data_IF_282943414442
#
_entry.id   IF_282943414442
#
_cell.length_a   1.000
_cell.length_b   1.000
_cell.length_c   1.000
_cell.angle_alpha   90.00
_cell.angle_beta   90.00
_cell.angle_gamma   90.00
#
_symmetry.space_group_name_H-M   'P 1'
#
loop_
_entity.id
_entity.type
_entity.pdbx_description
1 polymer ?
#
# COMPACT_ATOMS: atom_id res chain seq x y z
N UNK A 1 -57.55 -70.69 -19.32
CA UNK A 1 -56.92 -71.30 -20.72
C UNK A 1 -55.96 -70.13 -20.03
N UNK A 2 -54.47 -70.53 -18.93
CA UNK A 2 -53.61 -71.49 -19.27
C UNK A 2 -52.59 -70.98 -19.95
N UNK A 3 -51.21 -70.85 -19.19
CA UNK A 3 -50.01 -71.49 -19.26
C UNK A 3 -49.02 -70.21 -20.76
N UNK A 4 -48.24 -70.30 -20.31
CA UNK A 4 -46.93 -70.44 -19.55
C UNK A 4 -45.51 -69.74 -20.38
N UNK A 5 -44.76 -69.14 -19.51
CA UNK A 5 -43.37 -68.87 -19.54
C UNK A 5 -42.50 -69.00 -20.71
N UNK A 6 -41.29 -68.01 -20.95
CA UNK A 6 -40.38 -68.21 -20.89
C UNK A 6 -39.52 -67.54 -21.83
N UNK A 7 -38.71 -66.34 -20.85
CA UNK A 7 -37.40 -66.88 -20.45
C UNK A 7 -36.31 -66.29 -21.30
N UNK A 8 -35.01 -65.32 -21.06
CA UNK A 8 -33.95 -65.64 -21.52
C UNK A 8 -33.40 -64.95 -22.63
N UNK A 9 -32.66 -63.44 -21.87
CA UNK A 9 -31.53 -63.52 -22.49
C UNK A 9 -31.11 -62.12 -21.79
N UNK A 10 -29.56 -62.00 -20.68
CA UNK A 10 -29.43 -60.79 -20.34
C UNK A 10 -28.14 -60.73 -21.37
N UNK A 11 -28.16 -59.17 -21.87
CA UNK A 11 -26.81 -59.00 -22.96
C UNK A 11 -27.27 -57.37 -22.09
N UNK A 12 -25.37 -57.67 -20.87
CA UNK A 12 -24.94 -56.90 -20.59
C UNK A 12 -24.18 -55.32 -21.09
N UNK A 13 -24.88 -54.70 -21.95
CA UNK A 13 -23.52 -53.75 -22.80
C UNK A 13 -22.86 -53.08 -21.92
N UNK A 14 -21.43 -52.88 -21.65
CA UNK A 14 -20.32 -52.45 -20.80
C UNK A 14 -20.61 -51.71 -21.79
N UNK A 15 -21.04 -50.53 -21.40
CA UNK A 15 -20.54 -48.80 -21.91
C UNK A 15 -19.67 -48.63 -21.68
N UNK A 16 -18.40 -48.62 -22.56
CA UNK A 16 -17.19 -47.74 -21.92
C UNK A 16 -17.61 -46.25 -21.65
N UNK A 17 -17.52 -45.79 -21.00
CA UNK A 17 -16.96 -44.47 -21.06
C UNK A 17 -15.79 -43.58 -21.04
N UNK A 18 -15.75 -43.67 -22.66
CA UNK A 18 -14.72 -42.77 -23.01
C UNK A 18 -14.82 -41.24 -22.01
N UNK A 19 -14.07 -41.60 -20.75
CA UNK A 19 -14.15 -40.16 -20.24
C UNK A 19 -12.98 -39.69 -21.00
N UNK A 20 -13.35 -38.46 -22.37
CA UNK A 20 -11.97 -37.67 -23.13
C UNK A 20 -12.25 -37.02 -22.06
N UNK A 21 -11.04 -36.91 -21.18
CA UNK A 21 -10.39 -35.89 -20.41
C UNK A 21 -9.88 -34.77 -21.91
N UNK A 22 -10.70 -34.13 -22.02
CA UNK A 22 -10.19 -32.54 -22.84
C UNK A 22 -9.82 -31.79 -21.55
N UNK A 23 -8.40 -31.95 -22.29
CA UNK A 23 -7.03 -31.12 -21.50
C UNK A 23 -7.49 -29.71 -22.18
N UNK A 24 -7.97 -28.43 -21.05
CA UNK A 24 -8.63 -27.71 -21.66
C UNK A 24 -7.51 -26.66 -21.24
N UNK A 25 -6.32 -26.92 -22.17
CA UNK A 25 -5.72 -25.42 -21.99
C UNK A 25 -5.95 -24.53 -22.62
N UNK A 26 -6.42 -23.92 -22.05
CA UNK A 26 -7.45 -22.40 -22.26
C UNK A 26 -6.85 -21.77 -23.66
N UNK A 27 -7.38 -21.68 -24.83
CA UNK A 27 -6.65 -20.35 -25.52
C UNK A 27 -6.95 -19.58 -24.89
N UNK A 28 -5.83 -17.92 -24.76
CA UNK A 28 -6.12 -16.67 -24.55
C UNK A 28 -6.80 -16.10 -26.10
N UNK A 29 -7.62 -15.25 -25.94
CA UNK A 29 -8.07 -14.22 -26.53
C UNK A 29 -7.57 -12.98 -26.84
N UNK A 30 -7.71 -11.94 -27.10
CA UNK A 30 -7.80 -10.55 -27.25
C UNK A 30 -9.04 -10.03 -27.17
N UNK A 31 -9.11 -9.18 -25.54
CA UNK A 31 -10.56 -8.73 -25.31
C UNK A 31 -10.51 -7.29 -25.70
N UNK A 32 -9.23 -6.60 -25.45
CA UNK A 32 -9.00 -4.86 -25.42
C UNK A 32 -7.69 -4.78 -26.44
N UNK A 33 -7.36 -3.53 -27.33
CA UNK A 33 -6.40 -3.03 -27.93
C UNK A 33 -6.83 -1.96 -28.40
N UNK A 34 -6.17 -1.16 -27.34
CA UNK A 34 -6.65 0.50 -27.06
C UNK A 34 -5.20 1.06 -27.68
N UNK A 35 -5.56 2.47 -28.51
CA UNK A 35 -4.31 3.01 -28.65
C UNK A 35 -5.02 4.54 -29.10
N UNK A 36 -5.28 5.58 -27.69
CA UNK A 36 -6.14 6.82 -27.85
C UNK A 36 -5.24 8.09 -27.19
N UNK A 37 -5.32 9.31 -27.57
CA UNK A 37 -5.24 10.54 -27.59
C UNK A 37 -6.43 11.46 -27.09
N UNK A 38 -5.97 11.91 -26.20
CA UNK A 38 -6.84 13.08 -25.54
C UNK A 38 -6.60 14.53 -25.00
N UNK A 39 -6.78 15.37 -26.13
CA UNK A 39 -6.68 16.74 -25.49
C UNK A 39 -7.66 17.52 -24.58
N UNK A 40 -7.47 18.31 -23.98
CA UNK A 40 -7.31 19.32 -22.66
C UNK A 40 -8.21 18.35 -21.74
N UNK A 41 -7.48 17.28 -21.15
CA UNK A 41 -7.65 16.48 -20.27
C UNK A 41 -7.00 16.85 -18.79
N UNK A 42 -7.80 17.29 -17.79
CA UNK A 42 -7.06 17.58 -16.74
C UNK A 42 -6.92 16.91 -15.44
N UNK A 43 -8.23 15.52 -15.68
CA UNK A 43 -8.05 14.85 -14.29
C UNK A 43 -8.19 13.38 -14.94
N UNK A 44 -7.26 12.26 -14.28
CA UNK A 44 -7.40 10.51 -15.17
C UNK A 44 -7.83 9.95 -13.46
N UNK A 45 -8.85 9.00 -13.68
CA UNK A 45 -9.31 8.45 -13.08
C UNK A 45 -8.96 6.57 -13.67
N UNK A 46 -8.33 5.88 -12.81
CA UNK A 46 -7.82 4.41 -13.70
C UNK A 46 -7.88 3.48 -12.29
N UNK A 47 -8.92 2.51 -13.10
CA UNK A 47 -9.44 1.44 -11.99
C UNK A 47 -8.96 -0.04 -13.09
N UNK A 48 -7.70 -0.13 -12.40
CA UNK A 48 -7.28 -1.51 -12.92
C UNK A 48 -7.53 -3.07 -12.81
N UNK A 49 -8.30 -2.74 -11.46
CA UNK A 49 -8.66 -4.46 -10.81
C UNK A 49 -7.10 -5.40 -10.84
N UNK A 50 -6.76 -6.49 -11.51
CA UNK A 50 -6.09 -7.66 -11.54
C UNK A 50 -4.97 -7.18 -12.37
N UNK A 51 -4.94 -6.07 -13.09
CA UNK A 51 -3.38 -5.55 -14.15
C UNK A 51 -2.91 -4.57 -13.51
N UNK A 52 -1.46 -4.66 -14.91
CA UNK A 52 -0.72 -3.63 -14.23
C UNK A 52 -1.45 -1.92 -14.92
N UNK A 53 -1.01 -1.35 -14.41
CA UNK A 53 -1.43 0.51 -14.36
C UNK A 53 -0.64 1.19 -14.67
N UNK A 54 -0.19 1.85 -15.38
CA UNK A 54 0.98 2.78 -14.87
C UNK A 54 0.40 4.26 -15.51
N UNK A 55 0.78 5.06 -14.86
CA UNK A 55 0.69 6.39 -15.16
C UNK A 55 2.38 6.76 -15.17
N UNK A 56 2.79 8.11 -16.45
CA UNK A 56 3.93 8.91 -16.44
C UNK A 56 3.50 10.16 -16.69
N UNK A 57 3.63 11.33 -15.78
CA UNK A 57 3.29 12.53 -15.80
C UNK A 57 4.86 12.75 -17.20
N UNK A 58 5.26 13.77 -17.95
CA UNK A 58 5.69 14.12 -18.96
C UNK A 58 5.71 15.77 -18.76
N UNK A 59 6.70 16.74 -18.78
CA UNK A 59 6.98 18.12 -18.86
C UNK A 59 6.53 18.47 -20.36
N UNK A 60 5.65 19.27 -20.20
CA UNK A 60 5.51 19.91 -21.21
C UNK A 60 4.58 19.16 -22.74
N UNK A 61 4.15 17.97 -21.79
CA UNK A 61 2.68 17.89 -22.72
C UNK A 61 1.48 18.18 -22.12
N UNK A 62 0.76 18.48 -23.06
CA UNK A 62 -0.75 18.53 -22.91
C UNK A 62 -1.96 17.29 -23.25
N UNK A 63 -1.60 16.75 -24.06
CA UNK A 63 -2.44 15.17 -24.19
C UNK A 63 -2.27 13.97 -23.17
N UNK A 64 -3.33 13.26 -23.51
CA UNK A 64 -3.24 12.41 -22.28
C UNK A 64 -3.00 10.97 -23.58
N UNK A 65 -1.85 10.04 -23.30
CA UNK A 65 -2.40 9.35 -24.61
C UNK A 65 -2.53 7.96 -23.76
N UNK A 66 -3.13 7.19 -23.81
CA UNK A 66 -3.92 5.82 -23.47
C UNK A 66 -3.35 4.71 -24.19
N UNK A 67 -2.66 3.73 -23.79
CA UNK A 67 -2.44 2.87 -24.25
C UNK A 67 -2.94 1.30 -23.13
N UNK A 68 -3.83 0.40 -23.79
CA UNK A 68 -4.22 -0.61 -23.01
C UNK A 68 -4.41 -2.23 -23.96
N UNK A 69 -3.93 -3.18 -22.85
CA UNK A 69 -4.01 -4.59 -23.92
C UNK A 69 -4.49 -5.45 -22.81
N UNK A 70 -5.90 -6.15 -23.04
CA UNK A 70 -6.13 -7.18 -22.38
C UNK A 70 -6.37 -8.56 -23.38
N UNK A 71 -5.43 -9.21 -22.94
CA UNK A 71 -6.08 -11.17 -23.54
C UNK A 71 -6.29 -11.76 -22.27
N UNK A 72 -7.47 -12.37 -22.28
CA UNK A 72 -8.23 -13.83 -21.48
C UNK A 72 -8.63 -14.93 -21.99
N UNK A 73 -8.32 -15.60 -21.13
CA UNK A 73 -9.50 -16.86 -21.41
C UNK A 73 -10.42 -16.80 -21.56
N UNK A 74 -11.14 -16.17 -21.10
CA UNK A 74 -12.78 -15.98 -20.64
C UNK A 74 -13.18 -14.47 -21.01
N UNK A 75 -12.80 -14.15 -22.37
CA UNK A 75 -12.77 -13.13 -23.40
C UNK A 75 -14.67 -12.14 -23.24
N UNK A 76 -15.47 -13.16 -22.92
CA UNK A 76 -16.94 -12.47 -22.88
C UNK A 76 -16.95 -11.96 -21.06
N UNK A 77 -16.17 -12.43 -19.90
CA UNK A 77 -16.32 -11.94 -18.77
C UNK A 77 -15.76 -10.31 -18.33
N UNK A 78 -15.04 -10.04 -19.67
CA UNK A 78 -13.97 -8.94 -18.82
C UNK A 78 -13.68 -8.05 -20.04
N UNK A 79 -13.15 -6.92 -19.70
CA UNK A 79 -12.74 -5.89 -20.78
C UNK A 79 -12.13 -5.07 -19.85
N UNK A 80 -11.64 -3.66 -20.87
CA UNK A 80 -11.27 -2.69 -20.48
C UNK A 80 -12.08 -1.81 -20.66
N UNK A 81 -12.36 -0.06 -20.48
CA UNK A 81 -13.42 0.58 -21.13
C UNK A 81 -12.50 1.75 -20.76
N UNK A 82 -12.83 2.65 -21.66
CA UNK A 82 -13.08 4.38 -21.10
C UNK A 82 -13.58 5.20 -21.36
N UNK A 83 -14.04 6.23 -20.47
CA UNK A 83 -15.22 7.33 -20.71
C UNK A 83 -14.10 8.66 -20.31
N UNK A 84 -14.88 9.27 -21.43
CA UNK A 84 -14.56 10.96 -21.33
C UNK A 84 -15.70 11.82 -20.69
N UNK A 85 -15.76 12.54 -19.47
CA UNK A 85 -16.46 13.22 -19.09
C UNK A 85 -15.97 15.03 -18.81
N UNK A 86 -16.15 15.63 -19.93
CA UNK A 86 -15.27 16.71 -19.97
C UNK A 86 -14.18 16.90 -19.98
N UNK A 87 -12.92 17.50 -18.98
CA UNK A 87 -12.23 17.37 -19.19
C UNK A 87 -11.42 16.10 -17.99
N UNK A 88 -12.16 15.20 -17.71
CA UNK A 88 -11.89 14.03 -17.00
C UNK A 88 -12.02 12.96 -18.05
N UNK A 89 -11.00 11.99 -17.87
CA UNK A 89 -10.70 10.61 -18.67
C UNK A 89 -11.16 9.61 -17.59
N UNK A 90 -11.59 8.68 -17.54
CA UNK A 90 -11.70 7.29 -16.67
C UNK A 90 -11.43 6.02 -17.36
N UNK A 91 -11.04 5.26 -17.07
CA UNK A 91 -10.60 4.02 -17.62
C UNK A 91 -10.43 3.09 -16.63
N UNK A 92 -11.37 1.90 -17.31
CA UNK A 92 -11.61 1.22 -15.99
C UNK A 92 -11.63 -0.19 -16.89
N UNK A 93 -10.88 -1.65 -15.92
CA UNK A 93 -11.26 -2.62 -16.21
C UNK A 93 -12.27 -3.31 -15.27
N UNK A 94 -13.44 -3.68 -16.65
CA UNK A 94 -14.63 -4.70 -15.76
C UNK A 94 -14.85 -5.89 -15.78
N UNK A 95 -15.82 -6.27 -14.46
CA UNK A 95 -15.62 -8.02 -14.72
C UNK A 95 -17.39 -8.03 -14.75
N UNK A 96 -17.96 -8.41 -15.84
CA UNK A 96 -19.48 -8.62 -15.98
C UNK A 96 -19.93 -9.28 -15.01
N UNK A 97 -21.32 -9.26 -14.00
CA UNK A 97 -21.60 -9.49 -12.90
C UNK A 97 -22.17 -11.25 -13.12
N UNK A 98 -22.32 -11.88 -12.47
CA UNK A 98 -22.67 -13.68 -12.20
C UNK A 98 -21.40 -14.07 -12.93
N UNK A 99 -20.05 -13.88 -12.85
CA UNK A 99 -19.04 -14.71 -13.75
C UNK A 99 -18.33 -15.02 -12.56
N UNK A 100 -18.58 -14.87 -10.86
CA UNK A 100 -17.52 -14.98 -10.03
C UNK A 100 -17.82 -16.74 -9.43
N UNK A 101 -17.23 -17.34 -9.91
CA UNK A 101 -17.48 -18.84 -9.26
C UNK A 101 -16.80 -20.03 -10.36
N UNK A 102 -15.73 -20.86 -10.38
CA UNK A 102 -15.28 -21.92 -10.04
C UNK A 102 -14.58 -22.19 -11.96
N UNK A 103 -13.62 -21.47 -12.10
CA UNK A 103 -12.90 -21.39 -12.95
C UNK A 103 -11.33 -21.10 -13.30
N UNK A 104 -10.20 -21.83 -13.88
CA UNK A 104 -8.86 -21.25 -13.90
C UNK A 104 -9.12 -19.91 -15.34
N UNK A 105 -8.82 -18.53 -14.38
CA UNK A 105 -9.44 -17.61 -15.08
C UNK A 105 -7.85 -16.81 -15.01
N UNK A 106 -7.56 -16.59 -16.59
CA UNK A 106 -6.13 -16.22 -16.52
C UNK A 106 -6.53 -15.01 -17.33
N UNK A 107 -5.99 -13.43 -17.00
CA UNK A 107 -5.87 -12.26 -17.82
C UNK A 107 -5.00 -11.64 -17.26
N UNK A 108 -4.54 -11.71 -18.50
CA UNK A 108 -2.56 -10.43 -18.78
C UNK A 108 -3.07 -9.47 -19.51
N UNK A 109 -2.74 -8.59 -19.36
CA UNK A 109 -2.91 -6.90 -19.94
C UNK A 109 -2.07 -5.74 -19.00
N UNK A 110 -2.47 -4.83 -19.30
CA UNK A 110 -1.91 -3.48 -19.27
C UNK A 110 -2.95 -2.28 -19.18
N UNK A 111 -2.96 -1.22 -18.49
CA UNK A 111 -3.05 0.19 -18.99
C UNK A 111 -1.98 0.72 -18.55
N UNK A 112 -1.93 1.76 -19.71
CA UNK A 112 -0.58 2.23 -19.31
C UNK A 112 -1.16 4.21 -20.19
N UNK A 113 -0.83 5.07 -19.43
CA UNK A 113 -1.37 6.23 -19.18
C UNK A 113 -0.03 7.13 -19.07
N UNK A 114 0.38 8.04 -20.60
CA UNK A 114 1.41 9.25 -20.21
C UNK A 114 0.42 10.31 -20.57
N UNK A 115 0.83 11.30 -19.92
CA UNK A 115 -0.13 12.83 -19.61
C UNK A 115 1.05 13.43 -19.43
N UNK A 116 0.30 14.56 -19.00
CA UNK A 116 0.92 15.80 -18.48
C UNK A 116 1.16 15.64 -16.85
N UNK A 117 2.21 16.60 -16.62
CA UNK A 117 2.80 16.41 -15.43
C UNK A 117 2.23 16.84 -13.93
N UNK A 118 1.42 18.23 -14.75
CA UNK A 118 0.29 18.95 -13.95
C UNK A 118 -1.21 17.99 -14.27
N UNK A 119 -1.24 17.23 -13.27
CA UNK A 119 -2.92 16.85 -13.32
C UNK A 119 -3.38 16.06 -12.02
N UNK A 120 -5.03 16.20 -12.34
CA UNK A 120 -5.70 15.20 -11.11
C UNK A 120 -5.86 13.96 -11.34
N UNK A 121 -5.26 13.29 -10.12
CA UNK A 121 -4.73 11.51 -10.53
C UNK A 121 -5.42 10.72 -9.53
N UNK A 122 -6.09 9.64 -9.52
CA UNK A 122 -6.26 8.72 -8.60
C UNK A 122 -6.25 7.66 -9.55
N UNK A 123 -5.55 6.56 -9.14
CA UNK A 123 -5.77 5.05 -9.17
C UNK A 123 -5.57 4.60 -8.40
N UNK A 124 -6.87 3.59 -8.93
CA UNK A 124 -7.04 2.20 -7.87
C UNK A 124 -6.58 1.01 -8.85
N UNK A 125 -5.81 -0.01 -8.24
CA UNK A 125 -4.98 -1.60 -8.55
C UNK A 125 -6.41 -2.31 -7.30
N UNK A 126 -6.26 -3.84 -8.00
CA UNK A 126 -6.70 -5.00 -7.25
C UNK A 126 -5.48 -5.62 -6.47
N UNK A 127 -5.23 -6.15 -7.50
CA UNK A 127 -3.98 -7.29 -6.93
C UNK A 127 -2.57 -7.36 -8.00
N UNK A 128 -3.00 -6.40 -9.08
CA UNK A 128 -1.60 -5.79 -10.21
C UNK A 128 -0.75 -5.36 -9.51
N UNK A 129 -0.46 -4.50 -10.33
CA UNK A 129 0.91 -3.67 -10.14
C UNK A 129 0.46 -2.26 -10.64
N UNK A 130 0.72 -1.54 -9.42
CA UNK A 130 0.34 0.05 -10.11
C UNK A 130 1.57 0.83 -9.98
N UNK A 131 2.14 1.64 -10.77
CA UNK A 131 3.39 2.29 -11.13
C UNK A 131 2.85 3.67 -11.66
N UNK A 132 3.34 5.18 -10.78
CA UNK A 132 2.28 6.08 -10.73
C UNK A 132 4.21 6.95 -10.60
N UNK A 133 4.46 7.86 -11.76
CA UNK A 133 5.50 8.89 -11.80
C UNK A 133 5.44 10.28 -12.17
N UNK A 134 6.28 10.98 -12.02
CA UNK A 134 6.58 12.38 -12.53
C UNK A 134 5.27 13.14 -12.37
N UNK A 135 4.21 13.23 -11.17
CA UNK A 135 2.97 14.07 -11.15
C UNK A 135 3.13 15.13 -9.86
N UNK A 136 2.49 16.07 -10.27
CA UNK A 136 2.62 17.64 -9.74
C UNK A 136 1.30 17.63 -9.48
N UNK A 137 0.52 17.82 -8.04
CA UNK A 137 -0.92 18.10 -8.22
C UNK A 137 -1.45 18.19 -6.47
N UNK A 138 -2.32 18.95 -6.33
CA UNK A 138 -2.93 19.31 -4.89
C UNK A 138 -2.97 18.25 -4.13
N UNK A 139 -3.56 17.26 -4.80
CA UNK A 139 -4.11 16.07 -4.03
C UNK A 139 -4.14 14.76 -4.76
N UNK A 140 -3.29 13.73 -4.49
CA UNK A 140 -3.33 12.15 -5.39
C UNK A 140 -3.90 11.42 -4.31
N UNK A 141 -4.67 10.50 -4.76
CA UNK A 141 -4.86 8.85 -4.21
C UNK A 141 -4.77 7.96 -5.06
N UNK A 142 -3.77 7.01 -4.71
CA UNK A 142 -3.29 5.96 -5.19
C UNK A 142 -3.72 4.53 -3.90
N UNK A 143 -4.01 3.48 -4.53
CA UNK A 143 -4.71 2.41 -3.69
C UNK A 143 -4.40 1.08 -4.37
N UNK A 144 -4.23 0.20 -3.34
CA UNK A 144 -4.24 -1.30 -3.87
C UNK A 144 -5.09 -2.31 -2.91
N UNK A 145 -5.86 -2.77 -3.09
CA UNK A 145 -6.17 -4.16 -2.58
C UNK A 145 -4.58 -5.24 -2.07
N UNK A 146 -4.22 -6.37 -2.93
CA UNK A 146 -3.46 -7.22 -2.48
C UNK A 146 -2.26 -6.65 -3.71
N UNK A 147 -1.95 -6.38 -4.50
CA UNK A 147 -1.09 -5.80 -5.20
C UNK A 147 0.18 -5.10 -5.09
N UNK A 148 1.02 -4.29 -5.87
CA UNK A 148 2.17 -3.42 -6.02
C UNK A 148 1.71 -2.07 -5.55
N UNK A 149 2.06 -1.09 -4.97
CA UNK A 149 1.79 0.24 -5.98
C UNK A 149 3.18 0.58 -5.49
N UNK A 150 3.94 1.43 -6.15
CA UNK A 150 5.11 2.11 -6.13
C UNK A 150 4.58 3.80 -7.05
N UNK A 151 4.72 4.70 -6.12
CA UNK A 151 4.91 6.08 -6.06
C UNK A 151 6.32 6.67 -6.42
N UNK A 152 6.70 7.66 -7.34
CA UNK A 152 8.00 8.01 -6.91
C UNK A 152 8.58 9.48 -8.14
N UNK A 153 9.29 10.04 -7.87
CA UNK A 153 9.53 11.49 -8.09
C UNK A 153 7.41 12.63 -8.27
N UNK A 154 6.80 12.48 -6.77
CA UNK A 154 5.79 12.97 -6.88
C UNK A 154 5.80 14.37 -6.30
N UNK A 155 5.35 15.34 -6.99
CA UNK A 155 5.33 16.76 -6.06
C UNK A 155 3.99 17.14 -5.83
N UNK A 156 3.36 16.51 -4.75
CA UNK A 156 2.14 16.58 -4.35
C UNK A 156 1.93 17.04 -2.70
N UNK A 157 0.88 18.02 -2.34
CA UNK A 157 0.79 18.90 -1.47
C UNK A 157 0.22 17.88 -0.21
N UNK A 158 -0.70 16.81 -0.61
CA UNK A 158 -1.34 15.79 0.14
C UNK A 158 -1.49 14.76 -0.90
N UNK A 159 -0.52 13.86 -0.42
CA UNK A 159 -0.36 12.44 -0.99
C UNK A 159 -1.29 11.14 -0.28
N UNK A 160 -1.83 10.88 -0.85
CA UNK A 160 -2.39 9.34 -0.21
C UNK A 160 -2.55 7.84 -0.64
N UNK A 161 -1.82 7.18 0.04
CA UNK A 161 -0.75 5.49 -0.27
C UNK A 161 -1.93 4.76 0.46
N UNK A 162 -2.70 4.25 -0.26
CA UNK A 162 -2.95 2.78 0.83
C UNK A 162 -3.18 1.53 0.27
N UNK A 163 -2.31 0.48 0.63
CA UNK A 163 -1.98 -1.50 0.41
C UNK A 163 -2.83 -1.92 1.39
N UNK A 164 -3.70 -3.13 1.56
CA UNK A 164 -4.63 -3.78 2.21
C UNK A 164 -3.29 -4.58 2.68
N UNK A 165 -3.15 -5.55 2.21
CA UNK A 165 -1.71 -7.06 1.92
C UNK A 165 -0.57 -7.24 1.19
N UNK A 166 -0.37 -6.56 0.07
CA UNK A 166 0.41 -6.19 -0.74
C UNK A 166 1.53 -5.39 -0.47
N UNK A 167 2.01 -4.93 -1.41
CA UNK A 167 3.77 -3.87 -1.25
C UNK A 167 3.23 -2.23 -1.54
N UNK A 168 3.73 -1.14 -0.27
CA UNK A 168 3.87 0.09 -1.07
C UNK A 168 4.73 0.71 -0.98
N UNK A 169 5.40 0.91 -2.19
CA UNK A 169 6.49 1.88 -1.85
C UNK A 169 6.44 3.10 -2.55
N UNK A 170 7.24 3.87 -2.15
CA UNK A 170 7.10 5.20 -2.29
C UNK A 170 9.02 5.69 -2.29
N UNK A 171 9.03 6.89 -3.11
CA UNK A 171 10.37 7.37 -3.54
C UNK A 171 10.36 8.77 -3.98
N UNK A 172 11.01 9.42 -3.05
CA UNK A 172 11.52 10.98 -3.59
C UNK A 172 9.90 12.09 -3.50
N UNK A 173 9.24 12.08 -2.55
CA UNK A 173 8.04 12.47 -2.73
C UNK A 173 8.29 13.74 -1.81
N UNK A 174 7.33 14.52 -2.56
CA UNK A 174 7.50 16.26 -1.80
C UNK A 174 5.56 16.54 -1.45
N UNK A 175 5.84 16.82 -0.52
CA UNK A 175 4.48 17.74 0.33
C UNK A 175 4.38 16.20 1.56
N UNK A 176 3.11 16.44 1.91
CA UNK A 176 2.61 15.83 3.07
C UNK A 176 1.73 14.29 1.94
N UNK A 177 2.21 13.25 3.14
CA UNK A 177 2.46 11.61 3.04
C UNK A 177 1.76 10.91 3.77
N UNK A 178 0.32 10.61 3.27
CA UNK A 178 -0.21 9.12 4.13
C UNK A 178 0.05 8.27 3.60
N UNK A 179 0.64 6.59 4.01
CA UNK A 179 0.44 6.14 3.86
C UNK A 179 -0.07 4.99 4.77
N UNK A 180 -0.67 3.86 4.78
CA UNK A 180 -1.71 3.22 4.97
C UNK A 180 -1.34 1.71 4.27
N UNK A 181 -1.00 0.60 5.46
CA UNK A 181 -0.85 -0.66 4.93
C UNK A 181 -1.50 -1.24 6.26
N UNK A 182 -2.58 -2.80 5.60
CA UNK A 182 -3.05 -3.34 6.76
C UNK A 182 -2.12 -4.61 7.37
N UNK A 183 -1.57 -5.60 6.63
CA UNK A 183 -1.38 -6.92 6.56
C UNK A 183 0.08 -6.74 5.72
N UNK A 184 0.26 -5.97 5.18
CA UNK A 184 1.49 -5.57 4.01
C UNK A 184 2.75 -4.92 4.45
N UNK A 185 3.66 -4.56 3.13
CA UNK A 185 4.82 -3.74 3.64
C UNK A 185 4.81 -2.29 3.08
N UNK A 186 5.43 -1.83 4.29
CA UNK A 186 5.44 -0.20 3.57
C UNK A 186 6.73 0.41 3.71
N UNK A 187 7.45 0.85 2.74
CA UNK A 187 8.81 1.01 2.68
C UNK A 187 8.57 2.98 1.49
N UNK A 188 9.27 3.56 2.34
CA UNK A 188 8.78 5.29 1.82
C UNK A 188 10.42 5.25 2.02
N UNK A 189 10.70 6.37 0.70
CA UNK A 189 12.45 6.73 0.87
C UNK A 189 12.12 7.91 0.26
N UNK A 190 13.11 9.14 1.14
CA UNK A 190 13.19 10.22 0.42
C UNK A 190 11.81 11.23 0.79
N UNK A 191 11.76 12.30 1.59
CA UNK A 191 10.69 12.50 1.65
C UNK A 191 10.71 13.97 2.35
N UNK A 192 10.73 14.91 1.58
CA UNK A 192 10.34 16.53 1.58
C UNK A 192 9.07 16.95 1.91
N UNK A 193 8.69 16.52 3.16
CA UNK A 193 7.41 17.15 3.84
C UNK A 193 6.94 16.16 4.63
N UNK A 194 6.08 16.07 5.63
CA UNK A 194 5.57 14.66 6.76
C UNK A 194 5.10 13.71 6.24
N UNK A 195 5.28 12.81 7.02
CA UNK A 195 4.43 11.29 6.75
C UNK A 195 3.74 11.14 8.53
N UNK A 196 2.46 10.65 7.79
CA UNK A 196 1.80 9.91 8.45
C UNK A 196 1.45 8.50 8.35
N UNK A 197 1.78 7.43 8.86
CA UNK A 197 2.52 5.97 8.70
C UNK A 197 1.14 5.44 9.40
N UNK A 198 0.15 4.93 9.11
CA UNK A 198 -0.29 3.96 9.31
C UNK A 198 -0.48 1.80 9.39
N UNK A 199 -0.62 1.45 10.19
CA UNK A 199 -0.18 -0.04 9.62
C UNK A 199 -0.78 -1.08 10.75
N UNK A 200 -1.26 -2.22 10.22
CA UNK A 200 -2.13 -2.97 11.54
C UNK A 200 -1.34 -3.95 11.88
N UNK A 201 -0.65 -5.11 11.32
CA UNK A 201 0.21 -6.55 11.53
C UNK A 201 1.16 -6.61 10.33
N UNK A 202 1.74 -5.14 9.86
CA UNK A 202 2.87 -5.34 8.60
C UNK A 202 4.13 -4.85 9.05
N UNK A 203 4.74 -4.34 7.85
CA UNK A 203 5.84 -3.86 8.61
C UNK A 203 6.44 -2.43 7.91
N UNK A 204 6.66 -1.51 8.71
CA UNK A 204 6.85 -0.18 7.98
C UNK A 204 8.24 0.18 8.07
N UNK A 205 9.00 0.89 6.88
CA UNK A 205 10.74 1.03 7.05
C UNK A 205 9.92 2.52 6.45
N UNK A 206 10.86 3.48 7.09
CA UNK A 206 10.45 5.34 6.42
C UNK A 206 12.21 5.56 6.85
N UNK A 207 12.65 5.95 5.83
CA UNK A 207 14.12 6.61 5.49
C UNK A 207 14.05 8.07 4.95
N UNK A 208 14.62 8.74 5.26
CA UNK A 208 15.45 10.30 4.57
C UNK A 208 13.81 11.01 4.42
N UNK A 209 13.44 11.37 5.98
CA UNK A 209 11.98 12.15 5.52
C UNK A 209 12.34 13.18 6.84
N UNK A 210 12.42 14.54 5.68
CA UNK A 210 12.95 15.65 6.45
C UNK A 210 12.33 16.69 7.31
N UNK A 211 10.73 16.46 7.15
CA UNK A 211 9.91 16.18 8.42
C UNK A 211 9.49 15.59 9.30
N UNK A 212 8.35 15.63 10.14
CA UNK A 212 7.98 14.94 11.56
C UNK A 212 7.77 13.95 10.62
N UNK A 213 7.53 12.60 11.14
CA UNK A 213 6.84 11.44 11.00
C UNK A 213 6.04 10.93 12.33
N UNK A 214 4.77 11.06 11.93
CA UNK A 214 3.51 9.68 12.54
C UNK A 214 3.54 8.88 12.55
N UNK A 215 3.55 7.64 13.20
CA UNK A 215 3.72 6.81 12.74
C UNK A 215 3.08 5.57 13.96
N UNK A 216 1.72 4.30 13.59
CA UNK A 216 0.99 3.95 14.17
C UNK A 216 0.88 2.29 13.30
N UNK A 217 0.85 1.60 14.85
CA UNK A 217 0.73 -0.08 14.73
C UNK A 217 0.66 -1.00 15.42
N UNK A 218 -0.62 -1.54 14.95
CA UNK A 218 -1.40 -2.81 16.01
C UNK A 218 -0.62 -3.47 16.57
N UNK A 219 -0.06 -4.39 15.72
CA UNK A 219 1.33 -5.34 15.76
C UNK A 219 2.35 -5.29 14.86
N UNK A 220 3.61 -5.25 14.41
CA UNK A 220 4.83 -5.85 13.73
C UNK A 220 5.96 -4.52 13.76
N UNK A 221 6.55 -4.21 13.09
CA UNK A 221 7.70 -3.51 13.05
C UNK A 221 7.80 -2.02 12.85
N UNK A 222 8.20 -1.17 12.82
CA UNK A 222 8.06 0.07 12.67
C UNK A 222 10.27 0.32 12.47
N UNK A 223 10.73 0.63 11.59
CA UNK A 223 11.57 0.91 11.55
C UNK A 223 11.86 2.40 10.69
N UNK A 224 12.55 3.41 11.26
CA UNK A 224 12.87 4.64 10.74
C UNK A 224 14.11 5.21 11.07
N UNK A 225 14.63 5.70 9.62
CA UNK A 225 15.81 6.55 9.88
C UNK A 225 16.13 7.36 9.51
N UNK A 226 16.97 8.14 9.52
CA UNK A 226 17.27 9.74 8.82
C UNK A 226 16.25 10.29 8.99
N UNK A 227 15.72 10.93 9.88
CA UNK A 227 14.25 11.42 10.36
C UNK A 227 14.35 12.75 10.55
N UNK A 228 13.75 13.62 10.59
CA UNK A 228 13.97 14.97 10.63
C UNK A 228 13.34 15.40 12.12
N UNK A 229 12.13 14.83 12.40
CA UNK A 229 11.90 14.92 14.18
C UNK A 229 10.46 13.90 13.94
N UNK A 230 10.72 13.16 15.28
CA UNK A 230 9.55 12.19 15.59
C UNK A 230 8.72 12.63 16.39
N UNK A 231 7.26 12.34 15.68
CA UNK A 231 5.96 12.76 16.38
C UNK A 231 5.61 12.06 17.32
N UNK A 232 4.22 11.52 16.93
CA UNK A 232 3.58 10.62 18.00
C UNK A 232 3.63 8.76 17.14
N UNK A 233 4.21 8.49 17.94
CA UNK A 233 4.65 7.12 18.02
C UNK A 233 3.74 5.66 18.85
N UNK A 234 2.57 5.20 18.36
CA UNK A 234 1.74 4.41 18.77
C UNK A 234 1.74 3.36 18.40
N UNK A 235 1.58 2.19 19.33
CA UNK A 235 0.99 0.81 19.31
C UNK A 235 0.45 -0.06 19.94
N UNK A 236 0.18 -1.29 19.80
CA UNK A 236 -0.42 -2.18 21.17
C UNK A 236 0.76 -3.36 21.07
N UNK A 237 1.29 -4.00 20.23
CA UNK A 237 2.35 -5.02 20.41
C UNK A 237 3.39 -4.61 19.55
N UNK A 238 4.40 -4.32 19.50
CA UNK A 238 5.55 -4.53 18.51
C UNK A 238 6.27 -4.09 18.71
N UNK A 239 7.43 -4.02 17.66
CA UNK A 239 9.04 -3.20 17.85
C UNK A 239 8.94 -1.73 16.82
N UNK A 240 9.80 -0.75 17.38
CA UNK A 240 9.77 0.51 17.00
C UNK A 240 11.58 0.42 16.95
N UNK A 241 12.58 0.68 16.22
CA UNK A 241 13.60 1.26 15.90
C UNK A 241 13.86 2.39 15.06
N UNK A 242 13.93 3.43 15.40
CA UNK A 242 14.79 4.93 14.86
C UNK A 242 15.92 5.06 14.89
N UNK A 243 16.58 5.70 14.16
CA UNK A 243 18.09 5.67 14.14
C UNK A 243 18.72 6.80 13.21
N UNK A 244 19.17 7.48 13.93
CA UNK A 244 19.02 9.41 13.52
C UNK A 244 17.81 10.00 12.92
N UNK A 245 17.22 9.89 14.65
CA UNK A 245 16.00 10.41 14.10
C UNK A 245 15.79 11.62 15.27
N UNK A 246 15.43 13.05 14.64
CA UNK A 246 15.24 14.42 15.79
C UNK A 246 14.35 14.25 16.75
N UNK A 247 14.39 14.56 18.03
CA UNK A 247 13.20 14.77 18.64
C UNK A 247 12.45 16.20 18.84
N UNK A 248 11.40 15.97 19.36
CA UNK A 248 10.64 17.33 19.49
C UNK A 248 9.56 17.29 20.53
N UNK A 249 8.82 18.41 20.85
CA UNK A 249 7.68 18.87 21.63
C UNK A 249 6.44 17.75 21.36
N UNK A 250 6.31 17.30 20.37
CA UNK A 250 5.31 16.45 19.51
C UNK A 250 6.03 15.13 19.76
N UNK A 251 7.18 14.50 19.95
CA UNK A 251 7.71 13.18 20.56
C UNK A 251 6.99 12.42 21.50
N UNK A 252 5.87 12.02 21.40
CA UNK A 252 5.26 11.05 22.16
C UNK A 252 5.22 9.28 21.56
N UNK A 253 5.38 8.61 22.76
CA UNK A 253 5.42 7.22 22.61
C UNK A 253 4.29 6.87 23.43
N UNK A 254 3.14 5.88 22.74
CA UNK A 254 2.08 5.19 23.52
C UNK A 254 2.17 3.92 22.79
N UNK A 255 2.86 3.14 23.88
CA UNK A 255 2.54 1.48 23.62
C UNK A 255 1.41 0.34 24.47
N UNK A 256 1.10 -0.79 24.27
CA UNK A 256 0.43 -1.56 25.67
C UNK A 256 1.95 -2.43 25.62
N UNK A 257 2.19 -2.94 24.41
CA UNK A 257 3.25 -3.98 24.69
C UNK A 257 4.36 -3.45 23.74
N UNK A 258 5.83 -3.55 23.83
CA UNK A 258 7.29 -3.89 22.66
C UNK A 258 8.16 -2.92 23.56
N UNK A 259 9.04 -2.91 22.23
CA UNK A 259 10.50 -2.15 22.09
C UNK A 259 10.42 -1.38 21.64
N UNK A 260 10.80 -0.14 22.21
CA UNK A 260 11.08 0.94 21.69
C UNK A 260 12.42 1.38 21.82
N UNK A 261 13.35 1.73 20.51
CA UNK A 261 14.45 2.34 20.49
C UNK A 261 14.63 3.28 19.64
N UNK A 262 15.07 4.37 20.20
CA UNK A 262 15.61 5.69 19.40
C UNK A 262 16.49 5.97 19.74
N UNK A 263 17.57 6.10 18.53
CA UNK A 263 19.05 6.74 18.77
C UNK A 263 18.30 8.10 17.71
N UNK A 264 19.00 8.79 18.46
CA UNK A 264 18.96 10.51 17.95
C UNK A 264 20.52 10.96 18.01
N UNK A 265 20.57 12.10 17.31
CA UNK A 265 21.85 12.83 17.22
C UNK A 265 21.63 14.44 17.94
N UNK A 266 20.35 14.50 18.07
CA UNK A 266 20.16 15.40 19.28
C UNK A 266 21.06 15.64 20.31
N UNK A 267 21.03 16.34 21.30
CA UNK A 267 21.66 17.04 22.54
C UNK A 267 20.68 16.55 23.37
N UNK A 268 20.58 15.49 24.62
CA UNK A 268 19.43 14.82 25.03
C UNK A 268 19.16 16.35 25.72
N UNK A 269 20.43 17.24 26.56
CA UNK A 269 19.66 18.24 27.47
C UNK A 269 19.22 18.90 27.11
N UNK A 270 18.95 19.24 25.64
CA UNK A 270 18.05 20.32 24.99
C UNK A 270 16.35 19.54 25.28
N UNK A 271 15.91 18.62 25.91
CA UNK A 271 15.06 17.88 26.15
C UNK A 271 14.91 17.62 27.60
N UNK A 272 13.46 17.79 28.31
CA UNK A 272 12.97 17.13 29.56
C UNK A 272 12.53 15.65 29.16
N UNK A 273 12.42 14.70 30.07
CA UNK A 273 11.73 13.73 29.45
C UNK A 273 10.97 13.27 31.12
N UNK A 274 9.88 12.77 30.19
CA UNK A 274 8.67 11.99 31.37
C UNK A 274 8.69 10.71 30.44
N UNK A 275 9.13 9.59 31.01
CA UNK A 275 9.24 8.22 30.67
C UNK A 275 8.56 7.39 31.82
N UNK A 276 7.56 6.38 31.10
CA UNK A 276 6.93 5.15 32.00
C UNK A 276 6.52 4.17 31.45
N UNK A 277 7.70 3.05 32.47
CA UNK A 277 7.00 1.72 31.94
C UNK A 277 6.15 0.86 33.53
N UNK A 278 5.21 0.62 32.78
CA UNK A 278 4.26 -0.28 34.24
C UNK A 278 5.39 -1.90 34.55
N UNK A 279 5.62 -2.57 33.59
CA UNK A 279 6.17 -3.79 34.01
C UNK A 279 7.22 -3.61 33.03
N UNK A 280 8.53 -3.16 33.40
CA UNK A 280 9.76 -3.09 32.10
C UNK A 280 10.47 -2.01 32.30
N UNK A 281 10.91 -1.57 31.15
CA UNK A 281 12.43 -0.81 31.48
C UNK A 281 12.21 0.52 31.09
N UNK A 282 12.74 1.84 31.22
CA UNK A 282 12.30 3.42 30.40
C UNK A 282 14.05 3.81 31.03
N UNK A 283 15.01 3.96 29.70
CA UNK A 283 16.00 4.35 29.56
C UNK A 283 16.30 5.75 29.03
N UNK A 284 17.18 6.80 29.20
CA UNK A 284 17.31 8.08 28.68
C UNK A 284 18.83 8.26 28.83
N UNK A 285 19.45 7.74 27.78
CA UNK A 285 21.07 7.65 28.28
C UNK A 285 21.84 7.11 28.66
N UNK A 286 22.75 7.49 29.87
CA UNK A 286 23.03 6.46 31.01
C UNK A 286 22.09 6.44 32.04
N UNK A 287 21.31 7.18 32.30
CA UNK A 287 19.93 7.30 33.54
C UNK A 287 18.75 5.99 32.81
N UNK A 288 18.69 5.30 33.84
CA UNK A 288 17.44 4.20 33.87
C UNK A 288 16.60 4.13 34.67
N UNK A 289 15.42 3.66 34.71
CA UNK A 289 14.49 3.03 35.84
C UNK A 289 13.91 1.96 35.35
N UNK A 290 13.24 1.10 36.41
CA UNK A 290 11.77 0.01 36.29
C UNK A 290 10.58 0.54 35.92
N UNK A 291 10.47 1.52 36.14
CA UNK A 291 9.18 2.29 36.23
C UNK A 291 8.44 3.47 35.93
N UNK A 292 9.28 4.44 36.21
CA UNK A 292 9.04 5.87 35.84
C UNK A 292 10.78 6.25 35.34
N UNK A 293 10.82 7.21 34.71
CA UNK A 293 12.04 7.92 34.59
C UNK A 293 11.66 9.60 34.28
N UNK A 294 12.04 10.57 35.01
CA UNK A 294 11.86 12.08 34.75
C UNK A 294 12.58 12.40 34.74
N UNK A 295 13.60 13.35 33.82
CA UNK A 295 14.81 14.33 33.37
C UNK A 295 14.28 15.30 33.23
N UNK A 296 14.67 16.78 34.20
CA UNK A 296 14.22 17.88 33.96
C UNK A 296 15.53 18.84 33.83
N UNK A 297 16.08 18.93 32.19
CA UNK A 297 16.82 19.91 32.18
C UNK A 297 16.77 21.15 31.59
N UNK A 298 15.74 21.49 32.28
CA UNK A 298 15.39 23.57 31.62
C UNK A 298 15.00 23.57 30.65
N UNK A 299 15.07 22.73 29.82
CA UNK A 299 14.56 22.96 28.59
C UNK A 299 13.23 23.01 27.96
N UNK A 300 13.06 23.86 26.96
CA UNK A 300 11.61 24.68 26.69
C UNK A 300 10.57 23.00 25.90
N UNK A 301 11.25 21.98 26.00
CA UNK A 301 10.34 20.94 25.16
C UNK A 301 10.71 19.70 26.24
N UNK A 302 9.48 18.94 25.86
CA UNK A 302 9.14 17.62 27.04
C UNK A 302 9.12 16.29 25.91
N UNK A 303 9.56 15.40 25.90
CA UNK A 303 9.84 13.88 25.27
C UNK A 303 8.46 12.84 26.26
N UNK A 304 7.50 12.62 25.94
CA UNK A 304 6.73 11.85 26.24
C UNK A 304 6.77 10.55 26.10
N UNK A 305 6.99 9.30 27.00
CA UNK A 305 6.83 8.07 26.34
C UNK A 305 5.90 7.35 27.66
N UNK A 306 5.35 6.10 27.02
CA UNK A 306 4.71 5.51 28.29
C UNK A 306 4.45 3.71 27.41
N UNK A 307 4.83 3.21 28.01
CA UNK A 307 4.38 1.43 27.84
C UNK A 307 3.75 0.43 28.96
N UNK A 308 2.85 0.05 28.66
CA UNK A 308 2.20 -0.68 29.90
C UNK A 308 3.65 -1.78 29.90
N UNK A 309 3.85 -2.90 29.35
CA UNK A 309 4.71 -3.93 28.94
C UNK A 309 6.06 -4.03 28.17
N UNK A 310 7.01 -3.47 28.26
CA UNK A 310 8.20 -3.36 27.81
C UNK A 310 9.00 -2.48 27.89
N UNK A 311 9.86 -1.92 27.14
CA UNK A 311 11.14 -1.02 27.02
C UNK A 311 10.99 0.21 26.36
N UNK A 312 11.54 1.50 26.68
CA UNK A 312 11.72 2.65 26.16
C UNK A 312 13.02 3.10 26.20
N UNK A 313 14.22 2.59 25.02
CA UNK A 313 15.57 3.54 25.33
C UNK A 313 15.58 4.80 24.46
N UNK A 314 16.07 6.30 25.16
CA UNK A 314 16.53 6.83 23.65
C UNK A 314 17.49 6.72 24.23
N UNK A 315 18.72 6.91 23.25
CA UNK A 315 20.21 7.21 23.26
C UNK A 315 20.71 7.68 22.12
N UNK A 316 21.77 8.86 22.51
CA UNK A 316 22.96 8.96 21.52
C UNK A 316 23.51 8.30 20.02
#
# INVERSE_FOLDING_TARGET
>A
MKLNHINQMAALIFGAVLLTSCSYSGNMSVVSDIEEVFDGVHSVEIYGGPLEVTYEGREGITEVSLNAYLESNNPEGVEIKYEREGDRLIVEWEQSEGFSGWGNHNNKGFISVIGPKEIDLKVKGGSGIVNVSDVSYDEIDISAGSGRVTASDLDVDDLRLTVSSGKLEGKNLKGNVTGKVSSGMMEIHGVEGNVDAVGSSGKIEISDASGKVDAKITSGKIALRNIGELGKLMGSSGMIEAEEAGLSENTEIRFSSGAIRIKTSDDLDDYNFELQASSGSVRVGDQRSGNSLRINNNATKTVHGAVSSGSISIEN
#
